data_IF_076042954749
#
_entry.id   IF_076042954749
#
_cell.length_a   1.000
_cell.length_b   1.000
_cell.length_c   1.000
_cell.angle_alpha   90.00
_cell.angle_beta   90.00
_cell.angle_gamma   90.00
#
_symmetry.space_group_name_H-M   'P 1'
#
loop_
_entity.id
_entity.type
_entity.pdbx_description
1 polymer ?
#
# COMPACT_ATOMS: atom_id res chain seq x y z
N UNK A 1 24.62 -14.42 -11.92
CA UNK A 1 26.00 -15.37 -12.03
C UNK A 1 26.80 -14.62 -11.38
N UNK A 2 27.58 -15.65 -10.21
CA UNK A 2 28.74 -14.72 -9.52
C UNK A 2 29.69 -15.44 -10.23
N UNK A 3 30.91 -14.19 -9.72
CA UNK A 3 32.33 -14.10 -10.65
C UNK A 3 33.22 -14.76 -9.41
N UNK A 4 34.13 -15.61 -9.27
CA UNK A 4 35.23 -15.81 -8.46
C UNK A 4 36.30 -15.53 -9.14
N UNK A 5 37.43 -15.22 -8.33
CA UNK A 5 38.21 -14.10 -8.50
C UNK A 5 39.02 -14.24 -7.04
N UNK A 6 40.61 -13.81 -7.04
CA UNK A 6 40.79 -13.01 -6.09
C UNK A 6 41.13 -11.64 -6.05
N UNK A 7 41.25 -10.92 -4.37
CA UNK A 7 42.09 -9.49 -4.32
C UNK A 7 42.95 -9.53 -4.84
N UNK A 8 44.08 -8.47 -4.55
CA UNK A 8 45.40 -7.59 -4.23
C UNK A 8 46.18 -8.56 -3.85
N UNK A 9 45.55 -9.42 -2.50
CA UNK A 9 46.54 -10.00 -1.82
C UNK A 9 46.44 -11.54 -1.85
N UNK A 10 45.83 -12.11 -2.81
CA UNK A 10 45.75 -13.63 -3.26
C UNK A 10 44.48 -14.25 -2.78
N UNK A 11 43.78 -13.24 -2.19
CA UNK A 11 42.51 -14.12 -1.00
C UNK A 11 41.56 -14.33 -2.41
N UNK A 12 40.64 -15.63 -1.90
CA UNK A 12 39.28 -15.44 -2.78
C UNK A 12 38.58 -14.70 -2.61
N UNK A 13 37.96 -14.38 -3.88
CA UNK A 13 37.03 -13.46 -4.04
C UNK A 13 35.72 -13.39 -4.95
N UNK A 14 35.02 -13.46 -4.39
CA UNK A 14 33.55 -13.73 -5.00
C UNK A 14 32.66 -12.53 -5.44
N UNK A 15 32.85 -12.05 -6.69
CA UNK A 15 31.73 -10.72 -7.29
C UNK A 15 30.43 -11.28 -7.65
N UNK A 16 29.49 -10.92 -6.82
CA UNK A 16 28.11 -10.83 -7.38
C UNK A 16 27.36 -9.61 -7.68
N UNK A 17 26.46 -10.09 -9.07
CA UNK A 17 25.60 -8.58 -9.26
C UNK A 17 24.60 -9.20 -9.88
N UNK A 18 23.11 -8.64 -9.90
CA UNK A 18 22.14 -9.17 -10.75
C UNK A 18 21.03 -9.91 -10.39
N UNK A 19 19.94 -10.11 -10.36
CA UNK A 19 18.99 -10.73 -9.73
C UNK A 19 19.33 -12.38 -10.26
N UNK A 20 20.11 -12.51 -11.28
CA UNK A 20 21.37 -13.85 -11.62
C UNK A 20 22.24 -14.84 -10.27
N UNK A 21 22.47 -14.02 -9.30
CA UNK A 21 22.97 -14.02 -8.67
C UNK A 21 22.39 -14.74 -7.63
N UNK A 22 22.96 -15.69 -6.61
CA UNK A 22 22.17 -16.59 -5.19
C UNK A 22 22.45 -15.88 -4.12
N UNK A 23 23.44 -14.65 -4.48
CA UNK A 23 24.19 -13.95 -3.39
C UNK A 23 23.67 -12.70 -3.27
N UNK A 24 22.74 -12.15 -4.42
CA UNK A 24 21.95 -11.25 -4.52
C UNK A 24 20.42 -11.13 -3.50
N UNK A 25 20.70 -9.56 -2.90
CA UNK A 25 19.23 -9.40 -2.51
C UNK A 25 17.84 -9.54 -3.61
N UNK A 26 18.11 -9.27 -4.77
CA UNK A 26 17.38 -9.06 -5.65
C UNK A 26 17.02 -11.08 -6.29
N UNK A 27 17.75 -11.70 -5.80
CA UNK A 27 17.60 -13.00 -6.02
C UNK A 27 16.65 -13.60 -5.61
N UNK A 28 15.23 -14.14 -6.68
CA UNK A 28 13.95 -14.88 -6.65
C UNK A 28 14.36 -16.17 -5.23
N UNK A 29 14.00 -16.05 -4.25
CA UNK A 29 14.19 -16.68 -3.09
C UNK A 29 13.01 -16.99 -1.92
N UNK A 30 12.22 -18.11 -1.94
CA UNK A 30 10.69 -17.96 -0.86
C UNK A 30 11.36 -18.48 0.32
N UNK A 31 10.99 -17.41 1.28
CA UNK A 31 11.34 -17.50 2.79
C UNK A 31 10.62 -17.04 3.71
N UNK A 32 10.51 -17.02 5.14
CA UNK A 32 9.71 -16.95 5.82
C UNK A 32 10.16 -16.21 7.25
N UNK A 33 10.01 -15.18 7.45
CA UNK A 33 9.87 -14.68 8.91
C UNK A 33 9.57 -15.52 9.97
N UNK A 34 10.05 -16.21 10.76
CA UNK A 34 8.89 -17.16 11.80
C UNK A 34 8.13 -16.05 13.26
N UNK A 35 8.61 -14.41 13.40
CA UNK A 35 8.47 -13.88 14.05
C UNK A 35 7.07 -13.18 13.68
N UNK A 36 7.26 -12.50 12.08
CA UNK A 36 5.87 -11.77 11.70
C UNK A 36 5.23 -12.76 10.93
N UNK A 37 5.53 -14.03 10.53
CA UNK A 37 4.96 -14.98 9.36
C UNK A 37 4.68 -14.61 8.75
N UNK A 38 5.42 -13.64 7.72
CA UNK A 38 5.08 -13.30 6.47
C UNK A 38 5.98 -13.84 5.88
N UNK A 39 5.64 -14.08 4.60
CA UNK A 39 6.46 -15.11 3.22
C UNK A 39 7.02 -13.15 2.73
N UNK A 40 8.15 -13.78 1.78
CA UNK A 40 8.93 -13.07 1.16
C UNK A 40 9.58 -13.99 0.19
N UNK A 41 9.54 -12.91 -1.28
CA UNK A 41 9.88 -13.98 -2.47
C UNK A 41 11.54 -12.85 -2.81
N UNK A 42 12.16 -12.30 -2.34
CA UNK A 42 13.86 -12.02 -2.43
C UNK A 42 14.07 -11.24 -0.84
N UNK A 43 14.86 -10.80 -0.35
CA UNK A 43 15.24 -9.97 0.62
C UNK A 43 14.94 -8.62 0.68
N UNK A 44 15.08 -8.39 -0.74
CA UNK A 44 14.35 -6.79 -0.90
C UNK A 44 13.03 -6.70 -0.60
N UNK A 45 12.27 -7.44 -0.66
CA UNK A 45 10.82 -7.40 0.05
C UNK A 45 10.81 -6.93 1.42
N UNK A 46 11.48 -7.85 2.38
CA UNK A 46 12.05 -7.33 3.63
C UNK A 46 12.46 -6.22 3.77
N UNK A 47 13.47 -5.91 3.24
CA UNK A 47 14.19 -4.65 3.31
C UNK A 47 13.28 -3.58 2.66
N UNK A 48 12.67 -3.38 2.08
CA UNK A 48 11.47 -2.26 2.53
C UNK A 48 10.38 -2.20 2.86
N UNK A 49 9.68 -3.58 3.43
CA UNK A 49 8.72 -3.56 4.60
C UNK A 49 9.64 -3.20 5.85
N UNK A 50 10.77 -3.54 6.65
CA UNK A 50 11.36 -3.11 7.58
C UNK A 50 11.47 -1.59 7.75
N UNK A 51 11.98 -1.14 6.32
CA UNK A 51 12.11 0.44 6.17
C UNK A 51 10.67 1.02 6.37
N UNK A 52 9.88 0.82 5.40
CA UNK A 52 8.19 1.90 5.74
C UNK A 52 8.03 1.26 7.00
N UNK A 53 8.22 -0.03 7.70
CA UNK A 53 7.74 -0.19 9.24
C UNK A 53 8.19 0.81 10.14
N UNK A 54 9.55 1.05 10.16
CA UNK A 54 10.39 1.92 10.65
C UNK A 54 10.03 3.65 10.93
N UNK A 55 9.59 4.12 9.88
CA UNK A 55 8.88 5.34 9.49
C UNK A 55 7.78 6.20 10.30
N UNK A 56 8.03 7.05 10.66
CA UNK A 56 6.58 7.70 11.56
C UNK A 56 5.72 8.33 10.30
N UNK A 57 6.28 9.08 9.21
CA UNK A 57 5.76 9.97 8.40
C UNK A 57 4.88 8.95 7.24
N UNK A 58 3.49 9.09 7.37
CA UNK A 58 2.60 8.56 6.05
C UNK A 58 3.45 8.99 4.32
N UNK A 59 3.31 9.83 4.27
CA UNK A 59 4.39 10.63 3.53
C UNK A 59 5.33 9.91 2.99
N UNK A 60 6.10 9.82 3.96
CA UNK A 60 7.66 9.12 3.63
C UNK A 60 7.62 7.39 3.30
N UNK A 61 6.59 6.37 4.23
CA UNK A 61 6.43 5.65 3.84
C UNK A 61 5.82 5.67 2.28
N UNK A 62 4.83 6.45 1.79
CA UNK A 62 4.06 6.66 0.22
C UNK A 62 5.69 6.52 -0.53
N UNK A 63 6.18 7.32 -0.12
CA UNK A 63 7.39 7.58 -1.17
C UNK A 63 8.43 6.84 -1.10
N UNK A 64 8.44 5.74 -0.19
CA UNK A 64 9.25 4.55 0.00
C UNK A 64 8.81 3.51 -0.99
N UNK A 65 7.40 3.63 -0.72
CA UNK A 65 6.32 2.30 -1.07
C UNK A 65 6.49 2.44 -2.51
N UNK A 66 7.14 3.60 -3.67
CA UNK A 66 7.05 3.85 -5.27
C UNK A 66 8.38 3.47 -5.43
N UNK A 67 9.20 3.21 -4.53
CA UNK A 67 10.86 2.75 -4.61
C UNK A 67 10.92 1.11 -5.59
N UNK A 68 9.53 -0.07 -4.70
CA UNK A 68 9.10 -1.33 -5.05
C UNK A 68 9.53 -1.57 -6.56
N UNK A 69 10.84 -1.92 -6.59
CA UNK A 69 11.35 -2.27 -8.01
C UNK A 69 9.90 -3.76 -8.41
N UNK A 70 10.09 -3.80 -9.82
CA UNK A 70 9.27 -4.82 -10.55
C UNK A 70 7.57 -4.68 -9.97
N UNK A 71 7.11 -3.48 -9.38
CA UNK A 71 5.53 -3.37 -9.08
C UNK A 71 5.18 -3.03 -10.46
N UNK A 72 4.27 -4.11 -10.16
CA UNK A 72 2.83 -3.82 -11.63
C UNK A 72 1.90 -3.54 -11.37
N UNK A 73 1.36 -2.30 -11.69
CA UNK A 73 0.32 -1.83 -11.15
C UNK A 73 -1.20 -2.70 -11.15
N UNK A 74 -0.89 -3.38 -12.42
CA UNK A 74 -2.18 -4.17 -13.07
C UNK A 74 -2.58 -5.35 -11.99
N UNK A 75 -1.20 -5.71 -11.76
CA UNK A 75 -1.81 -6.59 -10.59
C UNK A 75 -2.21 -6.11 -9.35
N UNK A 76 -1.65 -4.81 -8.27
CA UNK A 76 -2.03 -4.57 -7.48
C UNK A 76 -3.19 -3.86 -8.15
N UNK A 77 -3.95 -2.98 -8.84
CA UNK A 77 -5.07 -2.69 -9.22
C UNK A 77 -6.28 -3.73 -9.37
N UNK A 78 -6.33 -5.39 -8.94
CA UNK A 78 -7.12 -6.49 -8.50
C UNK A 78 -6.86 -6.43 -7.29
N UNK A 79 -6.08 -6.00 -6.36
CA UNK A 79 -6.20 -6.75 -4.63
C UNK A 79 -5.91 -4.94 -4.19
N UNK A 80 -5.90 -4.01 -4.71
CA UNK A 80 -5.45 -2.91 -3.84
C UNK A 80 -6.92 -2.04 -2.97
N UNK A 81 -8.04 -2.65 -3.60
CA UNK A 81 -9.75 -2.44 -3.07
C UNK A 81 -9.76 -3.06 -1.72
N UNK A 82 -9.62 -4.76 -1.51
CA UNK A 82 -9.41 -5.27 -0.54
C UNK A 82 -8.51 -5.28 0.52
N UNK A 83 -6.96 -4.95 0.21
CA UNK A 83 -6.03 -4.32 1.22
C UNK A 83 -6.58 -3.03 1.69
N UNK A 84 -7.23 -1.68 1.01
CA UNK A 84 -7.72 -0.31 1.15
C UNK A 84 -8.90 -0.70 2.78
N UNK A 85 -9.88 -1.72 1.81
CA UNK A 85 -10.56 -2.03 2.73
C UNK A 85 -11.11 -3.03 4.14
N UNK A 86 -9.79 -3.67 3.87
CA UNK A 86 -9.16 -3.99 5.19
C UNK A 86 -8.44 -2.75 6.49
N UNK A 87 -7.80 -2.11 5.54
CA UNK A 87 -6.97 -1.07 6.16
C UNK A 87 -8.02 0.05 7.23
N UNK A 88 -8.88 0.56 6.32
CA UNK A 88 -9.73 1.03 6.51
C UNK A 88 -10.92 0.47 8.15
N UNK A 89 -11.20 -0.77 7.49
CA UNK A 89 -11.74 -1.46 8.60
C UNK A 89 -11.12 -1.24 9.81
N UNK A 90 -9.96 -2.21 10.02
CA UNK A 90 -8.75 -1.86 10.86
C UNK A 90 -8.97 -0.61 11.74
N UNK A 91 -8.81 0.46 10.88
CA UNK A 91 -8.62 1.52 11.49
C UNK A 91 -9.71 2.21 12.23
N UNK A 92 -11.20 2.35 11.49
CA UNK A 92 -11.82 2.51 11.78
C UNK A 92 -12.27 1.78 13.32
N UNK A 93 -12.17 0.72 12.82
CA UNK A 93 -12.87 -0.59 13.82
C UNK A 93 -12.19 -0.66 15.19
N UNK A 94 -10.78 -0.43 15.24
CA UNK A 94 -10.00 -0.10 16.59
C UNK A 94 -10.07 0.99 17.09
N UNK A 95 -10.66 2.34 16.57
CA UNK A 95 -10.79 3.43 16.99
C UNK A 95 -12.10 4.39 17.31
N UNK A 96 -12.88 4.22 18.47
CA UNK A 96 -14.25 4.37 19.04
C UNK A 96 -14.58 5.61 17.67
N UNK A 97 -13.50 6.82 18.43
CA UNK A 97 -14.02 8.11 18.30
C UNK A 97 -13.71 7.81 16.14
N UNK A 98 -12.77 7.31 15.89
CA UNK A 98 -12.69 7.27 14.40
C UNK A 98 -14.19 6.85 13.98
N UNK A 99 -14.09 5.58 14.65
CA UNK A 99 -15.15 4.87 14.19
C UNK A 99 -16.99 5.68 14.21
N UNK A 100 -17.01 6.50 14.99
CA UNK A 100 -18.49 7.39 15.51
C UNK A 100 -18.51 8.30 14.00
N UNK A 101 -17.18 9.15 14.06
CA UNK A 101 -17.03 9.93 12.65
C UNK A 101 -17.53 9.20 11.59
N UNK A 102 -17.22 8.53 11.11
CA UNK A 102 -17.73 7.45 9.81
C UNK A 102 -18.87 7.03 9.49
N UNK A 103 -19.35 6.26 10.66
CA UNK A 103 -20.44 5.98 10.78
C UNK A 103 -22.04 7.22 11.06
N UNK A 104 -21.08 8.35 11.54
CA UNK A 104 -22.14 9.68 11.62
C UNK A 104 -22.31 10.44 10.36
N UNK A 105 -21.46 9.71 9.06
CA UNK A 105 -21.63 10.96 8.08
C UNK A 105 -22.98 9.84 7.10
N UNK A 106 -23.73 8.67 7.91
CA UNK A 106 -25.21 8.58 7.82
C UNK A 106 -25.18 8.22 6.29
N UNK A 107 -26.08 8.77 5.71
CA UNK A 107 -26.22 8.51 4.08
C UNK A 107 -25.78 8.82 3.10
N UNK A 108 -24.45 9.97 3.45
CA UNK A 108 -23.71 11.28 2.79
C UNK A 108 -22.57 10.38 1.97
N UNK A 109 -22.68 10.59 0.57
CA UNK A 109 -22.02 10.57 -0.31
C UNK A 109 -20.14 10.89 0.05
N UNK A 110 -19.40 9.87 0.37
CA UNK A 110 -18.13 9.89 0.37
C UNK A 110 -17.11 10.79 -0.57
N UNK A 111 -16.43 11.49 -0.98
CA UNK A 111 -15.28 12.15 -1.85
C UNK A 111 -14.07 12.30 -1.63
N UNK A 112 -12.73 11.88 -1.87
CA UNK A 112 -11.75 12.52 -1.61
C UNK A 112 -11.23 13.47 -3.12
N UNK A 113 -11.73 14.85 -2.48
CA UNK A 113 -11.11 15.77 -3.46
C UNK A 113 -9.70 15.72 -4.01
N UNK A 114 -9.27 14.66 -4.33
CA UNK A 114 -7.59 14.94 -5.02
C UNK A 114 -8.16 15.37 -7.03
N UNK A 115 -7.07 16.37 -7.02
CA UNK A 115 -7.49 16.46 -8.24
C UNK A 115 -5.63 16.07 -9.01
N UNK A 116 -4.89 15.77 -8.60
CA UNK A 116 -3.53 14.32 -8.52
C UNK A 116 -4.04 13.03 -8.89
N UNK A 117 -4.98 12.61 -7.76
CA UNK A 117 -5.77 11.07 -7.91
C UNK A 117 -6.69 10.78 -8.36
N UNK A 118 -7.03 9.90 -9.78
CA UNK A 118 -8.23 9.81 -10.56
C UNK A 118 -8.61 8.58 -10.19
N UNK A 119 -7.83 7.57 -9.40
CA UNK A 119 -8.37 6.34 -9.19
C UNK A 119 -9.00 6.46 -7.83
N UNK A 120 -8.17 6.65 -6.82
CA UNK A 120 -8.67 7.03 -5.27
C UNK A 120 -9.59 7.70 -4.65
N UNK A 121 -9.40 9.33 -5.37
CA UNK A 121 -10.17 10.51 -5.24
C UNK A 121 -11.32 10.85 -6.80
N UNK A 122 -11.73 12.19 -7.09
CA UNK A 122 -12.70 12.26 -7.89
C UNK A 122 -11.99 13.35 -9.05
N UNK A 123 -10.85 13.45 -8.95
CA UNK A 123 -10.07 13.92 -10.16
C UNK A 123 -10.27 15.92 -10.04
N UNK A 124 -10.73 16.01 -8.88
CA UNK A 124 -11.29 17.50 -8.77
C UNK A 124 -10.34 18.47 -7.48
N UNK A 125 -10.13 19.55 -7.62
CA UNK A 125 -9.99 20.47 -6.38
C UNK A 125 -11.52 20.54 -5.68
N UNK A 126 -11.60 20.50 -4.25
CA UNK A 126 -12.54 21.13 -3.59
C UNK A 126 -13.44 22.32 -3.79
N UNK A 127 -12.42 23.58 -4.54
CA UNK A 127 -12.70 24.65 -4.75
C UNK A 127 -13.54 24.55 -5.83
N UNK A 128 -13.23 23.17 -6.87
CA UNK A 128 -14.10 23.32 -7.95
C UNK A 128 -15.17 23.41 -8.12
N UNK A 129 -15.96 24.14 -8.76
CA UNK A 129 -17.68 23.65 -8.51
C UNK A 129 -18.22 22.54 -9.03
N UNK A 130 -17.67 21.70 -9.97
CA UNK A 130 -17.63 20.41 -10.46
C UNK A 130 -17.70 19.34 -9.36
N UNK A 131 -16.72 19.47 -8.65
CA UNK A 131 -16.88 18.69 -6.99
C UNK A 131 -18.00 18.30 -6.69
N UNK A 132 -19.11 19.19 -6.81
CA UNK A 132 -20.54 18.51 -6.37
C UNK A 132 -21.52 17.99 -6.73
N UNK A 133 -20.95 17.63 -8.14
CA UNK A 133 -21.52 16.83 -8.98
C UNK A 133 -20.91 15.87 -9.38
N UNK A 134 -21.70 14.73 -8.99
CA UNK A 134 -21.18 12.93 -9.14
C UNK A 134 -20.48 12.91 -10.37
N UNK A 135 -21.55 13.40 -11.66
CA UNK A 135 -21.38 13.27 -12.50
C UNK A 135 -20.46 13.96 -13.68
N UNK A 136 -19.75 14.89 -12.92
CA UNK A 136 -18.73 15.78 -13.66
C UNK A 136 -17.01 15.64 -12.63
N UNK A 137 -17.34 14.10 -12.33
CA UNK A 137 -15.90 13.86 -11.33
C UNK A 137 -15.20 13.34 -12.54
N UNK A 138 -13.79 13.33 -12.39
CA UNK A 138 -12.41 13.16 -12.99
C UNK A 138 -12.00 11.69 -12.85
N UNK A 139 -12.55 11.40 -11.78
CA UNK A 139 -12.05 10.16 -11.39
C UNK A 139 -13.14 9.45 -10.61
N UNK A 140 -12.66 7.74 -10.28
CA UNK A 140 -13.32 6.92 -9.51
C UNK A 140 -13.86 6.65 -8.39
N UNK A 141 -13.07 7.72 -7.34
CA UNK A 141 -13.58 7.90 -5.91
C UNK A 141 -13.62 6.97 -5.79
N UNK A 142 -12.59 5.66 -5.74
CA UNK A 142 -12.90 4.30 -5.10
C UNK A 142 -12.21 4.45 -3.65
N UNK A 143 -11.58 5.20 -2.55
CA UNK A 143 -11.78 5.68 -1.42
C UNK A 143 -13.24 6.06 -1.08
N UNK A 144 -13.62 6.78 -1.15
CA UNK A 144 -15.55 7.14 -1.06
C UNK A 144 -16.18 5.92 -1.04
N UNK A 145 -15.83 5.29 -1.62
CA UNK A 145 -16.61 3.83 -2.25
C UNK A 145 -16.60 2.92 -1.19
N UNK A 146 -15.27 2.63 -0.68
CA UNK A 146 -14.91 1.97 0.68
C UNK A 146 -14.85 2.57 1.82
N UNK A 147 -15.01 4.03 2.05
CA UNK A 147 -15.31 4.03 3.07
C UNK A 147 -16.70 3.45 3.62
N UNK A 148 -17.38 4.03 2.36
CA UNK A 148 -19.21 3.69 2.91
C UNK A 148 -19.13 1.93 2.79
N UNK A 149 -18.86 1.48 1.88
CA UNK A 149 -18.37 0.12 2.48
C UNK A 149 -18.41 0.06 4.06
N UNK A 150 -16.98 -0.25 4.17
CA UNK A 150 -16.57 -0.01 5.37
C UNK A 150 -17.65 0.70 6.53
N UNK A 151 -18.27 1.77 6.25
CA UNK A 151 -19.42 2.16 7.48
C UNK A 151 -20.48 1.57 7.58
N UNK A 152 -20.87 0.72 6.43
CA UNK A 152 -22.05 -0.23 6.32
C UNK A 152 -21.72 -1.20 7.36
N UNK A 153 -20.58 -2.30 7.36
CA UNK A 153 -19.82 -3.20 7.52
C UNK A 153 -20.00 -2.85 9.26
N UNK A 154 -19.79 -1.52 10.10
CA UNK A 154 -18.86 -1.22 11.22
C UNK A 154 -20.57 -0.63 12.18
N UNK A 155 -21.74 -0.94 10.91
CA UNK A 155 -23.12 -0.64 11.51
C UNK A 155 -23.66 -1.84 11.97
N UNK A 156 -23.60 -2.88 11.48
CA UNK A 156 -24.21 -4.24 11.61
C UNK A 156 -23.38 -4.68 12.89
N UNK A 157 -22.05 -4.44 13.18
CA UNK A 157 -21.70 -4.92 14.37
C UNK A 157 -22.39 -4.24 15.74
N UNK A 158 -23.42 -3.40 15.90
CA UNK A 158 -24.05 -2.58 16.83
C UNK A 158 -25.08 -3.87 16.63
N UNK A 159 -25.96 -4.23 15.97
CA UNK A 159 -26.91 -5.05 16.24
C UNK A 159 -26.81 -6.43 16.75
N UNK A 160 -25.49 -6.67 17.12
CA UNK A 160 -25.30 -8.11 17.60
C UNK A 160 -25.26 -7.79 19.07
#
# INVERSE_FOLDING_TARGET
>A
MSFHTFDQNGKPLVLFFTVRSELSNFFPCIFHDPNSGLRFNCNEQLNVMAVVMACDSPRDQKEIGKRVVGFRQQKWDTVSRDVMKKGLLLKFGSNKRLKDILVGTNEAILAEPSPFDRRWGIGLDAADPKARDTREWKGENRLGAVLMEVRSMLREVRHQ
#
